data_IF_693917741585
#
_entry.id   IF_693917741585
#
_cell.length_a   1.000
_cell.length_b   1.000
_cell.length_c   1.000
_cell.angle_alpha   90.00
_cell.angle_beta   90.00
_cell.angle_gamma   90.00
#
_symmetry.space_group_name_H-M   'P 1'
#
loop_
_entity.id
_entity.type
_entity.pdbx_description
1 polymer ?
#
# COMPACT_ATOMS: atom_id res chain seq x y z
N UNK A 1 1.02 2.65 5.60
CA UNK A 1 0.78 3.22 7.32
C UNK A 1 0.19 4.42 6.91
N UNK A 2 -0.41 4.81 8.35
CA UNK A 2 -0.50 6.53 8.70
C UNK A 2 -0.07 6.93 9.85
N UNK A 3 0.29 8.35 9.20
CA UNK A 3 0.60 9.65 10.27
C UNK A 3 0.63 10.41 10.97
N UNK A 4 0.32 10.74 11.75
CA UNK A 4 -0.16 12.12 12.52
C UNK A 4 0.67 12.88 12.72
N UNK A 5 0.82 14.25 12.15
CA UNK A 5 1.77 15.20 12.79
C UNK A 5 3.00 14.91 12.68
N UNK A 6 3.48 14.23 11.69
CA UNK A 6 4.66 13.28 11.40
C UNK A 6 5.16 12.35 12.03
N UNK A 7 4.21 11.67 13.26
CA UNK A 7 4.31 10.79 14.07
C UNK A 7 3.57 9.53 13.19
N UNK A 8 4.49 8.57 12.96
CA UNK A 8 3.92 7.48 12.83
C UNK A 8 3.08 6.63 13.42
N UNK A 9 1.58 6.30 12.95
CA UNK A 9 0.90 5.71 14.33
C UNK A 9 0.72 4.42 14.47
N UNK A 10 0.38 3.60 12.98
CA UNK A 10 0.10 2.11 12.66
C UNK A 10 0.22 2.09 11.23
N UNK A 11 0.39 0.86 11.16
CA UNK A 11 0.41 -0.27 9.49
C UNK A 11 -1.45 -0.62 9.33
N UNK A 12 -1.23 -0.26 8.32
CA UNK A 12 -3.29 0.01 8.19
C UNK A 12 -3.69 -1.54 7.67
N UNK A 13 -2.56 -1.74 6.34
CA UNK A 13 -2.44 -3.24 5.89
C UNK A 13 -0.99 -3.61 5.14
N UNK A 14 -0.54 -4.62 5.78
CA UNK A 14 0.88 -5.28 5.31
C UNK A 14 0.09 -6.25 4.44
N UNK A 15 1.07 -7.09 3.31
CA UNK A 15 0.88 -7.96 2.35
C UNK A 15 2.39 -7.90 2.27
N UNK A 16 3.24 -9.08 2.82
CA UNK A 16 4.84 -9.69 2.45
C UNK A 16 4.65 -10.61 1.18
N UNK A 17 3.54 -11.06 1.07
CA UNK A 17 3.40 -12.04 -0.28
C UNK A 17 2.13 -11.80 -1.48
N UNK A 18 2.15 -10.32 -1.57
CA UNK A 18 1.34 -9.32 -2.30
C UNK A 18 2.12 -10.32 -3.74
N UNK A 19 0.79 -11.04 -4.43
CA UNK A 19 0.83 -11.52 -5.74
C UNK A 19 0.31 -10.60 -6.79
N UNK A 20 1.05 -9.92 -7.72
CA UNK A 20 0.24 -8.77 -8.79
C UNK A 20 -0.88 -9.70 -9.53
N UNK A 21 -0.72 -10.88 -10.24
CA UNK A 21 -1.95 -11.36 -10.22
C UNK A 21 -2.87 -11.98 -9.85
N UNK A 22 -3.01 -11.81 -8.55
CA UNK A 22 -4.27 -11.56 -7.54
C UNK A 22 -4.44 -9.76 -6.88
N UNK A 23 -5.51 -9.27 -7.20
CA UNK A 23 -6.12 -7.99 -6.96
C UNK A 23 -7.55 -8.59 -6.50
N UNK A 24 -7.92 -8.16 -5.03
CA UNK A 24 -9.07 -8.70 -4.08
C UNK A 24 -8.79 -7.51 -3.06
N UNK A 25 -10.05 -7.30 -2.58
CA UNK A 25 -10.92 -6.40 -1.41
C UNK A 25 -10.33 -7.30 -0.47
N UNK A 26 -9.66 -6.99 0.68
CA UNK A 26 -9.51 -7.61 2.12
C UNK A 26 -9.42 -6.84 3.15
N UNK A 27 -10.69 -7.57 4.25
CA UNK A 27 -10.93 -6.67 5.33
C UNK A 27 -9.83 -6.58 6.45
N UNK A 28 -9.49 -5.51 6.39
CA UNK A 28 -8.72 -5.13 7.96
C UNK A 28 -9.31 -6.22 9.05
N UNK A 29 -7.79 -6.52 9.90
CA UNK A 29 -7.96 -7.24 11.29
C UNK A 29 -8.66 -6.47 12.17
N UNK A 30 -8.24 -5.03 12.42
CA UNK A 30 -9.00 -4.28 13.07
C UNK A 30 -9.41 -2.70 12.37
N UNK A 31 -10.45 -2.18 12.52
CA UNK A 31 -11.48 -0.70 12.08
C UNK A 31 -10.28 0.29 12.73
N UNK A 32 -9.35 1.04 11.48
CA UNK A 32 -8.81 2.11 11.93
C UNK A 32 -9.68 3.18 11.70
N UNK A 33 -9.47 4.60 12.47
CA UNK A 33 -10.22 5.82 12.65
C UNK A 33 -8.99 6.58 11.99
N UNK A 34 -9.76 6.92 10.91
CA UNK A 34 -8.39 7.91 9.94
C UNK A 34 -9.52 9.41 10.07
N UNK A 35 -8.71 10.36 10.57
CA UNK A 35 -8.84 11.72 10.33
C UNK A 35 -8.57 12.67 9.26
N UNK A 36 -9.15 13.80 8.84
CA UNK A 36 -8.72 14.73 8.66
C UNK A 36 -7.38 15.14 9.12
N UNK A 37 -6.65 15.63 8.46
CA UNK A 37 -5.22 16.01 8.57
C UNK A 37 -3.93 14.83 8.75
N UNK A 38 -4.51 13.52 8.96
CA UNK A 38 -3.47 12.34 8.56
C UNK A 38 -3.17 11.82 7.70
N UNK A 39 -1.80 11.68 7.32
CA UNK A 39 -1.20 11.45 6.02
C UNK A 39 -1.14 10.02 5.96
N UNK A 40 -1.68 9.67 5.33
CA UNK A 40 -1.09 7.72 4.35
C UNK A 40 -0.08 7.86 3.52
N UNK A 41 0.72 6.54 4.10
CA UNK A 41 1.80 6.54 3.60
C UNK A 41 1.78 5.24 3.07
N UNK A 42 2.08 4.85 1.57
CA UNK A 42 1.97 3.64 0.67
C UNK A 42 3.32 3.27 0.32
N UNK A 43 4.12 2.01 0.93
CA UNK A 43 5.17 1.46 0.39
C UNK A 43 5.12 0.22 -0.49
N UNK A 44 5.39 -0.12 -1.83
CA UNK A 44 5.46 -1.29 -2.38
C UNK A 44 7.24 -1.75 -2.93
N UNK A 45 7.45 -2.61 -2.28
CA UNK A 45 8.90 -3.44 -2.75
C UNK A 45 8.42 -4.15 -4.07
N UNK A 46 9.27 -3.62 -4.94
CA UNK A 46 9.38 -4.23 -6.47
C UNK A 46 10.47 -5.27 -6.37
N UNK A 47 10.45 -6.20 -6.81
CA UNK A 47 11.54 -7.18 -6.96
C UNK A 47 12.14 -7.41 -8.66
N UNK A 48 12.89 -7.25 -9.50
CA UNK A 48 12.99 -6.86 -10.53
C UNK A 48 14.27 -7.62 -11.56
N UNK A 49 14.77 -8.57 -10.12
CA UNK A 49 16.00 -9.89 -10.58
C UNK A 49 15.80 -10.20 -11.98
N UNK A 50 14.38 -10.54 -12.11
CA UNK A 50 14.21 -11.33 -13.74
C UNK A 50 14.09 -10.10 -14.57
N UNK A 51 14.63 -9.34 -14.66
CA UNK A 51 14.44 -8.25 -15.89
C UNK A 51 15.99 -7.89 -15.98
N UNK A 52 15.96 -7.67 -17.45
CA UNK A 52 17.07 -7.35 -18.22
C UNK A 52 17.52 -5.80 -18.40
N UNK A 53 16.28 -5.00 -18.34
CA UNK A 53 16.42 -3.61 -18.68
C UNK A 53 15.34 -2.90 -17.32
N UNK A 54 15.83 -1.52 -17.41
CA UNK A 54 15.22 -0.74 -16.34
C UNK A 54 13.56 -0.60 -16.31
N UNK A 55 12.92 -1.36 -14.60
CA UNK A 55 11.30 -1.43 -14.95
C UNK A 55 11.10 0.39 -14.63
N UNK A 56 9.75 0.70 -15.49
CA UNK A 56 9.49 2.64 -15.18
C UNK A 56 8.01 2.00 -14.58
N UNK A 57 8.06 2.67 -14.18
CA UNK A 57 6.59 2.75 -13.26
C UNK A 57 5.59 3.36 -13.54
N UNK A 58 4.86 3.10 -14.87
CA UNK A 58 4.06 2.66 -15.97
C UNK A 58 2.47 2.07 -15.18
N UNK A 59 1.65 2.52 -15.94
CA UNK A 59 0.49 1.99 -15.40
C UNK A 59 0.05 0.54 -15.21
N UNK A 60 1.20 -0.53 -15.54
CA UNK A 60 1.73 -2.20 -15.59
C UNK A 60 1.83 -2.14 -14.53
N UNK A 61 2.64 -1.31 -13.68
CA UNK A 61 3.24 -1.44 -12.51
C UNK A 61 3.19 -0.72 -11.61
N UNK A 62 1.52 0.02 -11.28
CA UNK A 62 1.31 0.43 -10.54
C UNK A 62 1.03 0.26 -9.35
N UNK A 63 1.29 0.50 -7.63
CA UNK A 63 1.63 0.49 -6.61
C UNK A 63 -0.02 1.22 -6.09
N UNK A 64 -1.15 0.79 -6.69
CA UNK A 64 -2.00 1.20 -6.07
C UNK A 64 -2.83 0.39 -4.00
N UNK A 65 -3.03 1.59 -3.57
CA UNK A 65 -4.07 0.86 -2.39
C UNK A 65 -5.10 1.46 -2.62
N UNK A 66 -6.36 0.60 -2.21
CA UNK A 66 -7.65 1.56 -2.54
C UNK A 66 -8.34 1.11 -0.44
N UNK A 67 -8.75 2.24 -0.35
CA UNK A 67 -9.38 2.09 1.04
C UNK A 67 -10.76 2.65 0.73
N UNK A 68 -11.43 1.35 1.59
CA UNK A 68 -12.61 1.79 1.69
C UNK A 68 -13.26 2.56 2.84
N UNK A 69 -13.91 3.48 2.78
CA UNK A 69 -13.87 3.80 3.87
C UNK A 69 -15.82 3.57 4.30
N UNK A 70 -16.42 3.27 5.50
CA UNK A 70 -17.91 2.93 5.88
C UNK A 70 -18.51 4.45 6.83
#
# INVERSE_FOLDING_TARGET
>A
VFSRNGEQLSIICEDNKYDFGLQEIRNMKEIRIIKPGDEILVECNIRTLDRSGITFVSCFFFCLSLLKTF
#
